data_IF_696535568486
#
_entry.id   IF_696535568486
#
_cell.length_a   1.000
_cell.length_b   1.000
_cell.length_c   1.000
_cell.angle_alpha   90.00
_cell.angle_beta   90.00
_cell.angle_gamma   90.00
#
_symmetry.space_group_name_H-M   'P 1'
#
loop_
_entity.id
_entity.type
_entity.pdbx_description
1 polymer ?
#
# COMPACT_ATOMS: atom_id res chain seq x y z
N UNK A 1 -8.57 12.32 4.27
CA UNK A 1 -8.07 11.53 3.25
C UNK A 1 -6.17 11.59 3.32
N UNK A 2 -5.80 12.60 3.22
CA UNK A 2 -4.61 13.42 2.63
C UNK A 2 -3.43 12.15 3.84
N UNK A 3 -4.25 12.11 5.06
CA UNK A 3 -3.05 11.54 5.94
C UNK A 3 -2.61 10.21 5.66
N UNK A 4 -3.34 9.28 4.61
CA UNK A 4 -2.92 7.98 4.37
C UNK A 4 -1.93 8.03 2.90
N UNK A 5 -1.42 9.15 2.82
CA UNK A 5 -0.65 9.69 1.66
C UNK A 5 0.57 9.62 1.67
N UNK A 6 1.30 8.71 1.04
CA UNK A 6 2.19 8.73 1.41
C UNK A 6 3.02 7.21 0.72
N UNK A 7 4.44 7.26 0.79
CA UNK A 7 5.45 6.22 0.41
C UNK A 7 5.56 5.05 1.93
N UNK A 8 5.44 3.82 1.65
CA UNK A 8 5.67 2.93 2.94
C UNK A 8 6.58 1.39 2.25
N UNK A 9 7.37 1.52 2.72
CA UNK A 9 8.68 0.58 3.07
C UNK A 9 8.42 -0.47 3.70
N UNK A 10 8.86 -1.95 3.27
CA UNK A 10 9.05 -2.90 3.78
C UNK A 10 10.51 -3.69 3.10
N UNK A 11 11.28 -4.56 3.75
CA UNK A 11 12.51 -4.83 3.22
C UNK A 11 12.92 -5.32 1.87
N UNK A 12 11.18 -6.51 1.93
CA UNK A 12 10.64 -6.76 0.18
C UNK A 12 10.21 -6.03 -0.70
N UNK A 13 9.20 -4.98 -0.51
CA UNK A 13 8.67 -4.21 -1.30
C UNK A 13 8.09 -3.02 -0.65
N UNK A 14 7.74 -2.11 -1.34
CA UNK A 14 7.48 -0.81 -0.69
C UNK A 14 5.86 0.00 -1.21
N UNK A 15 4.88 0.12 -0.48
CA UNK A 15 3.75 0.56 -1.05
C UNK A 15 3.34 1.81 -1.42
N UNK A 16 2.69 2.50 -2.19
CA UNK A 16 2.29 3.94 -2.43
C UNK A 16 1.17 4.36 -2.72
N UNK A 17 0.58 4.96 -1.52
CA UNK A 17 -1.20 5.57 -1.52
C UNK A 17 -0.57 6.72 -2.02
N UNK A 18 -1.62 7.11 -2.88
CA UNK A 18 -1.61 8.57 -3.58
C UNK A 18 -3.15 9.21 -3.88
N UNK A 19 -3.39 10.41 -4.09
CA UNK A 19 -4.28 10.92 -4.44
C UNK A 19 -4.95 10.60 -5.58
N UNK A 20 -5.73 10.30 -6.42
CA UNK A 20 -6.24 10.32 -8.02
C UNK A 20 -7.50 10.67 -8.02
N UNK A 21 -8.27 11.84 -8.52
CA UNK A 21 -9.50 12.58 -8.16
C UNK A 21 -9.81 12.60 -6.78
N UNK A 22 -10.76 12.49 -6.56
CA UNK A 22 -11.39 11.82 -5.23
C UNK A 22 -11.73 11.25 -4.40
N UNK A 23 -10.61 10.17 -5.23
CA UNK A 23 -10.25 8.66 -4.38
C UNK A 23 -8.59 8.48 -3.98
N UNK A 24 -8.70 7.17 -3.79
CA UNK A 24 -7.13 6.64 -3.56
C UNK A 24 -6.67 5.80 -4.40
N UNK A 25 -5.58 5.79 -5.11
CA UNK A 25 -4.94 4.96 -5.49
C UNK A 25 -3.81 4.15 -4.78
N UNK A 26 -4.03 2.80 -4.50
CA UNK A 26 -2.42 1.67 -4.01
C UNK A 26 -1.55 1.31 -5.25
N UNK A 27 -0.29 1.61 -5.24
CA UNK A 27 0.69 1.25 -6.27
C UNK A 27 1.81 -0.07 -5.31
N UNK A 28 2.00 -1.00 -5.81
CA UNK A 28 2.89 -1.87 -5.18
C UNK A 28 4.45 -2.40 -6.29
N UNK A 29 5.26 -1.78 -5.34
CA UNK A 29 6.31 -1.73 -5.77
C UNK A 29 7.27 -2.71 -5.27
N UNK A 30 7.80 -3.81 -6.14
CA UNK A 30 8.65 -4.80 -5.49
C UNK A 30 10.36 -4.26 -5.59
N UNK A 31 11.36 -4.54 -4.72
CA UNK A 31 12.94 -4.02 -4.67
C UNK A 31 13.00 -4.76 -5.85
N UNK A 32 14.11 -4.18 -6.49
CA UNK A 32 14.85 -4.73 -7.94
C UNK A 32 15.92 -5.72 -7.24
N UNK A 33 16.27 -5.45 -6.01
CA UNK A 33 17.15 -6.51 -5.51
C UNK A 33 16.78 -7.75 -5.64
N UNK A 34 15.71 -8.38 -5.44
CA UNK A 34 14.69 -9.34 -5.47
C UNK A 34 14.69 -9.73 -6.33
N UNK A 35 13.84 -9.50 -7.25
CA UNK A 35 13.68 -9.96 -8.61
C UNK A 35 15.17 -10.09 -9.68
N UNK A 36 16.04 -9.04 -9.32
CA UNK A 36 17.58 -9.96 -9.98
C UNK A 36 17.69 -11.32 -9.60
N UNK A 37 17.02 -11.73 -8.60
CA UNK A 37 17.60 -13.71 -8.20
C UNK A 37 16.59 -14.58 -9.28
N UNK A 38 15.58 -13.36 -9.83
CA UNK A 38 14.57 -14.27 -10.18
C UNK A 38 14.88 -14.37 -11.80
N UNK A 39 14.94 -15.58 -12.36
CA UNK A 39 15.02 -16.12 -13.56
C UNK A 39 13.63 -16.02 -14.59
N UNK A 40 12.46 -15.75 -13.79
CA UNK A 40 11.45 -15.02 -14.26
C UNK A 40 10.26 -14.10 -13.15
N UNK A 41 11.10 -13.11 -13.41
CA UNK A 41 10.14 -11.88 -11.81
C UNK A 41 8.72 -12.20 -12.44
N UNK A 42 7.77 -12.17 -11.87
CA UNK A 42 6.38 -11.88 -11.60
C UNK A 42 6.22 -10.42 -12.33
N UNK A 43 5.22 -10.42 -13.18
CA UNK A 43 4.69 -8.88 -13.36
C UNK A 43 4.85 -7.77 -12.42
N UNK A 44 5.40 -6.33 -12.29
CA UNK A 44 4.52 -5.74 -11.69
C UNK A 44 3.08 -5.72 -11.03
N UNK A 45 2.15 -5.73 -10.07
CA UNK A 45 0.90 -5.64 -10.19
C UNK A 45 0.88 -4.19 -10.24
N UNK A 46 -0.55 -3.68 -11.07
CA UNK A 46 -1.50 -2.92 -11.54
C UNK A 46 -1.86 -2.14 -10.40
N UNK A 47 -1.64 -0.79 -10.61
CA UNK A 47 -2.27 0.34 -9.72
C UNK A 47 -3.81 0.14 -9.05
N UNK A 48 -4.05 0.23 -7.46
CA UNK A 48 -5.84 -0.54 -7.81
C UNK A 48 -6.15 0.70 -6.58
N UNK A 49 -7.79 0.72 -7.17
CA UNK A 49 -8.31 1.67 -6.15
C UNK A 49 -8.29 0.88 -4.80
N UNK A 50 -8.35 2.15 -3.53
CA UNK A 50 -8.94 1.58 -2.77
C UNK A 50 -9.96 2.65 -1.94
N UNK A 51 -10.72 2.18 -0.80
CA UNK A 51 -11.44 2.70 -0.11
C UNK A 51 -11.27 2.79 1.55
N UNK A 52 -11.59 4.33 1.97
CA UNK A 52 -11.80 3.42 3.45
C UNK A 52 -13.23 2.66 4.08
N UNK A 53 -12.91 1.58 4.29
CA UNK A 53 -14.01 0.70 4.26
C UNK A 53 -14.16 0.61 6.48
N UNK A 54 -13.77 1.50 6.87
CA UNK A 54 -13.25 1.94 8.67
C UNK A 54 -12.20 2.79 8.48
N UNK A 55 -12.57 3.66 9.68
CA UNK A 55 -11.64 4.94 10.01
C UNK A 55 -9.93 4.13 10.09
N UNK A 56 -9.51 3.57 10.54
CA UNK A 56 -8.50 2.50 10.48
C UNK A 56 -8.15 1.63 9.46
N UNK A 57 -8.75 1.31 8.73
CA UNK A 57 -8.95 0.05 7.34
C UNK A 57 -9.41 0.97 5.75
N UNK A 58 -8.35 0.25 5.22
CA UNK A 58 -8.81 0.61 3.39
C UNK A 58 -9.29 -0.86 3.10
N UNK A 59 -9.88 -0.99 2.05
CA UNK A 59 -10.42 -2.34 1.20
C UNK A 59 -9.86 -1.86 -0.31
N UNK A 60 -9.66 -2.57 -0.68
CA UNK A 60 -8.79 -2.76 -2.01
C UNK A 60 -10.15 -3.16 -3.31
N UNK A 61 -10.33 -2.56 -4.51
CA UNK A 61 -12.09 -2.39 -4.73
C UNK A 61 -11.66 -3.58 -6.48
N UNK A 62 -10.50 -3.65 -6.73
CA UNK A 62 -10.66 -4.40 -7.82
C UNK A 62 -9.46 -5.39 -7.84
N UNK A 63 -9.31 -5.92 -8.61
CA UNK A 63 -8.11 -7.15 -9.22
C UNK A 63 -8.13 -8.26 -8.30
N UNK A 64 -6.44 -9.46 -8.31
CA UNK A 64 -6.77 -10.25 -7.94
C UNK A 64 -6.78 -10.49 -6.26
N UNK A 65 -6.41 -8.80 -5.76
CA UNK A 65 -6.37 -8.68 -4.38
C UNK A 65 -7.96 -8.06 -3.83
N UNK A 66 -9.08 -7.42 -4.76
CA UNK A 66 -10.05 -7.36 -4.32
C UNK A 66 -10.82 -7.72 -2.96
N UNK A 67 -11.70 -7.19 -2.15
CA UNK A 67 -11.75 -7.47 -0.86
C UNK A 67 -10.54 -7.43 0.39
N UNK A 68 -9.33 -7.75 0.06
CA UNK A 68 -8.43 -7.75 0.71
C UNK A 68 -8.00 -5.71 1.73
N UNK A 69 -7.72 -6.55 2.90
CA UNK A 69 -7.68 -4.86 3.42
C UNK A 69 -6.56 -4.37 3.79
N UNK A 70 -5.95 -3.07 4.16
CA UNK A 70 -4.64 -2.30 4.37
C UNK A 70 -4.80 -1.84 5.52
N UNK A 71 -4.48 -2.47 6.81
CA UNK A 71 -5.10 -1.59 8.46
C UNK A 71 -4.29 -0.18 8.59
N UNK A 72 -4.46 0.52 9.17
CA UNK A 72 -3.85 1.85 9.20
C UNK A 72 -3.28 1.87 10.21
N UNK A 73 -2.16 1.78 11.15
CA UNK A 73 -1.50 1.99 12.44
C UNK A 73 -0.62 2.86 12.31
N UNK A 74 -1.57 3.91 13.73
CA UNK A 74 -0.61 5.25 13.79
C UNK A 74 -2.38 6.18 14.24
N UNK A 75 -1.49 7.17 14.92
CA UNK A 75 -2.43 8.07 15.43
C UNK A 75 -3.21 8.79 14.46
N UNK A 76 -4.48 9.01 14.75
CA UNK A 76 -5.59 9.49 14.09
C UNK A 76 -5.14 11.20 13.31
N UNK A 77 -5.11 12.09 14.13
CA UNK A 77 -4.47 13.63 13.87
C UNK A 77 -2.97 13.98 13.37
N UNK A 78 -2.38 12.52 13.15
CA UNK A 78 -0.89 12.90 12.07
C UNK A 78 -0.98 12.19 11.14
N UNK A 79 -0.09 12.45 10.33
CA UNK A 79 0.17 11.47 8.83
C UNK A 79 0.46 10.05 9.10
N UNK A 80 0.04 9.04 8.80
CA UNK A 80 -0.15 7.75 8.88
C UNK A 80 1.46 7.27 9.19
N UNK A 81 1.96 6.50 10.10
CA UNK A 81 3.18 5.88 9.98
C UNK A 81 3.48 4.38 10.12
N UNK A 82 2.43 3.77 10.23
CA UNK A 82 2.45 2.41 9.56
C UNK A 82 1.23 1.92 8.89
N UNK A 83 1.50 0.98 7.86
CA UNK A 83 0.50 0.19 7.05
C UNK A 83 0.66 -1.50 7.18
N UNK A 84 0.15 -2.14 7.41
CA UNK A 84 -0.27 -3.56 7.57
C UNK A 84 -0.68 -4.19 6.39
N UNK A 85 -0.15 -4.57 5.16
CA UNK A 85 -1.01 -5.41 3.82
C UNK A 85 -0.57 -6.99 4.10
N UNK A 86 -1.67 -7.49 4.25
CA UNK A 86 -1.13 -9.18 4.11
C UNK A 86 -0.68 -9.61 5.69
N UNK A 87 0.18 -10.20 5.82
CA UNK A 87 1.10 -10.22 7.26
C UNK A 87 2.29 -9.34 7.01
N UNK A 88 2.63 -8.43 6.38
CA UNK A 88 3.81 -7.04 6.34
C UNK A 88 3.24 -5.90 6.77
N UNK A 89 4.06 -5.30 7.71
CA UNK A 89 4.24 -3.83 8.31
C UNK A 89 5.31 -3.19 7.09
N UNK A 90 4.37 -2.44 6.88
CA UNK A 90 5.69 -1.14 6.15
C UNK A 90 5.03 0.33 6.79
N UNK A 91 6.76 1.18 6.81
CA UNK A 91 6.65 1.87 7.87
C UNK A 91 6.60 3.48 6.69
N UNK A 92 6.43 4.67 7.07
CA UNK A 92 6.26 6.00 6.09
C UNK A 92 7.19 6.20 5.97
N UNK A 93 8.07 6.51 4.52
CA UNK A 93 9.07 7.07 4.05
C UNK A 93 8.95 8.31 4.82
N UNK A 94 9.95 8.63 5.58
CA UNK A 94 10.66 9.89 5.70
C UNK A 94 10.39 11.32 4.85
#
# INVERSE_FOLDING_TARGET
MDRVVGRYEHPANWLEIVRDGAGLVLHQHPHGSLRAFMEEPPPTPEPVEVAFARPDRLVILGGPLQDSQVELLGDAAAPLEWVRFGSRLFRRAG
#
